data_IF_303273268797
#
_entry.id   IF_303273268797
#
_cell.length_a   1.000
_cell.length_b   1.000
_cell.length_c   1.000
_cell.angle_alpha   90.00
_cell.angle_beta   90.00
_cell.angle_gamma   90.00
#
_symmetry.space_group_name_H-M   'P 1'
#
loop_
_entity.id
_entity.type
_entity.pdbx_description
1 polymer ?
#
# COMPACT_ATOMS: atom_id res chain seq x y z
N UNK A 1 -0.63 12.82 -7.14
CA UNK A 1 0.18 11.62 -7.37
C UNK A 1 1.04 11.43 -8.65
N UNK A 2 0.45 12.29 -9.42
CA UNK A 2 1.43 12.97 -10.29
C UNK A 2 2.78 13.49 -9.58
N UNK A 3 2.62 14.38 -8.59
CA UNK A 3 3.24 15.35 -8.22
C UNK A 3 4.37 14.02 -6.95
N UNK A 4 3.43 12.87 -6.66
CA UNK A 4 4.60 11.93 -6.08
C UNK A 4 5.70 10.99 -6.81
N UNK A 5 4.76 10.74 -8.04
CA UNK A 5 6.00 9.97 -8.43
C UNK A 5 6.85 11.23 -9.69
N UNK A 6 6.55 12.42 -10.35
CA UNK A 6 6.85 13.15 -10.79
C UNK A 6 7.95 14.26 -9.97
N UNK A 7 8.16 14.00 -8.78
CA UNK A 7 9.19 15.10 -7.74
C UNK A 7 10.20 14.26 -7.71
N UNK A 8 10.76 13.41 -8.10
CA UNK A 8 11.85 12.51 -7.77
C UNK A 8 11.90 11.87 -6.34
N UNK A 9 11.24 11.80 -6.06
CA UNK A 9 10.91 12.00 -3.94
C UNK A 9 11.42 10.16 -3.82
N UNK A 10 9.90 9.20 -4.26
CA UNK A 10 9.74 8.30 -3.91
C UNK A 10 10.07 7.52 -4.49
N UNK A 11 11.35 7.16 -4.91
CA UNK A 11 11.65 5.83 -5.96
C UNK A 11 10.66 4.66 -5.93
N UNK A 12 10.63 3.54 -6.29
CA UNK A 12 9.87 2.23 -6.61
C UNK A 12 10.67 1.74 -5.50
N UNK A 13 10.18 1.27 -4.93
CA UNK A 13 10.80 0.07 -4.15
C UNK A 13 11.25 -1.28 -4.74
N UNK A 14 12.38 -1.14 -4.10
CA UNK A 14 13.42 -2.43 -4.90
C UNK A 14 14.26 -3.55 -3.20
N UNK A 15 14.85 -4.29 -3.72
CA UNK A 15 15.19 -5.12 -2.30
C UNK A 15 16.49 -4.26 -1.48
N UNK A 16 17.34 -3.39 -2.12
CA UNK A 16 18.30 -2.01 -0.86
C UNK A 16 17.36 -0.97 -0.72
N UNK A 17 16.39 -0.58 -0.67
CA UNK A 17 15.68 0.51 -0.52
C UNK A 17 14.30 0.23 0.07
N UNK A 18 13.96 -0.79 0.08
CA UNK A 18 12.59 -1.18 1.05
C UNK A 18 12.45 -0.30 2.31
N UNK A 19 13.38 -0.17 3.34
CA UNK A 19 13.33 0.71 4.00
C UNK A 19 13.14 2.20 4.33
N UNK A 20 14.07 2.50 3.35
CA UNK A 20 13.94 4.10 3.04
C UNK A 20 12.46 4.18 2.10
N UNK A 21 11.79 3.30 1.17
CA UNK A 21 10.41 2.94 0.76
C UNK A 21 9.52 3.18 1.52
N UNK A 22 9.38 1.84 2.42
CA UNK A 22 8.36 1.66 3.70
C UNK A 22 8.60 3.00 4.63
N UNK A 23 9.31 3.81 4.79
CA UNK A 23 9.44 4.97 5.31
C UNK A 23 8.53 6.30 5.03
N UNK A 24 8.50 6.24 3.70
CA UNK A 24 8.23 7.22 2.76
C UNK A 24 6.68 7.15 2.61
N UNK A 25 6.37 5.62 2.14
CA UNK A 25 5.06 5.26 1.31
C UNK A 25 3.94 5.14 3.30
N UNK A 26 4.73 4.90 4.30
CA UNK A 26 4.08 5.20 5.43
C UNK A 26 3.78 6.59 5.79
N UNK A 27 4.82 7.46 5.79
CA UNK A 27 4.26 9.30 5.64
C UNK A 27 3.51 9.64 4.38
N UNK A 28 3.73 8.89 3.62
CA UNK A 28 2.67 9.64 2.56
C UNK A 28 1.00 8.83 2.75
N UNK A 29 0.80 7.57 3.29
CA UNK A 29 -0.51 6.92 3.41
C UNK A 29 -0.73 7.87 4.95
N UNK A 30 -0.01 8.49 5.89
CA UNK A 30 -0.93 8.56 7.01
C UNK A 30 -1.20 10.15 6.59
N UNK A 31 -0.39 10.88 5.94
CA UNK A 31 -0.87 12.40 5.14
C UNK A 31 -1.89 12.28 4.52
N UNK A 32 -2.32 10.97 3.62
CA UNK A 32 -3.70 11.06 2.41
C UNK A 32 -4.77 10.22 3.34
N UNK A 33 -4.76 10.03 4.85
CA UNK A 33 -5.34 9.18 6.07
C UNK A 33 -5.77 8.09 5.58
N UNK A 34 -4.82 7.39 4.63
CA UNK A 34 -5.26 5.85 3.81
C UNK A 34 -4.33 4.72 4.85
N UNK A 35 -3.13 5.55 5.73
CA UNK A 35 -2.30 4.40 6.90
C UNK A 35 -3.12 3.13 7.44
N UNK A 36 -4.76 3.58 8.06
CA UNK A 36 -5.35 2.87 9.07
C UNK A 36 -5.96 2.03 8.35
N UNK A 37 -6.05 1.98 7.06
CA UNK A 37 -7.13 1.08 6.41
C UNK A 37 -5.56 -0.38 6.19
N UNK A 38 -4.37 -0.02 5.64
CA UNK A 38 -2.92 -0.52 5.58
C UNK A 38 -2.59 -1.27 6.94
N UNK A 39 -2.40 -0.71 7.90
CA UNK A 39 -2.03 -0.87 9.36
C UNK A 39 -2.95 -1.76 10.21
N UNK A 40 -3.90 -1.96 10.28
CA UNK A 40 -4.49 -3.21 10.43
C UNK A 40 -5.64 -2.46 11.55
N UNK A 41 -5.73 -1.42 11.28
CA UNK A 41 -7.03 -0.66 12.91
C UNK A 41 -7.97 -0.45 11.88
N UNK A 42 -8.37 -0.62 10.86
CA UNK A 42 -9.44 -0.41 9.99
C UNK A 42 -9.59 -1.88 8.61
N UNK A 43 -8.73 -3.07 9.11
CA UNK A 43 -8.89 -4.02 7.83
C UNK A 43 -10.43 -4.96 7.90
N UNK A 44 -11.11 -4.67 8.97
CA UNK A 44 -12.33 -5.51 8.94
C UNK A 44 -12.89 -4.27 8.39
N UNK A 45 -14.15 -4.75 6.92
CA UNK A 45 -15.20 -3.81 6.66
C UNK A 45 -16.06 -3.46 7.90
N UNK A 46 -16.81 -2.12 7.76
CA UNK A 46 -18.25 -1.94 8.78
C UNK A 46 -19.21 -3.14 8.10
N UNK A 47 -20.20 -2.85 8.90
CA UNK A 47 -21.38 -3.72 9.25
C UNK A 47 -22.03 -3.44 8.00
N UNK A 48 -22.65 -4.50 7.05
CA UNK A 48 -22.93 -4.58 6.07
C UNK A 48 -24.41 -3.17 5.93
N UNK A 49 -24.83 -2.79 6.67
CA UNK A 49 -26.75 -2.31 7.22
C UNK A 49 -25.89 -1.05 7.22
N UNK A 50 -24.55 -0.80 7.61
CA UNK A 50 -24.25 0.60 7.46
C UNK A 50 -23.23 1.23 5.79
N UNK A 51 -24.13 1.40 4.90
CA UNK A 51 -23.96 1.02 3.63
C UNK A 51 -22.91 2.62 3.21
N UNK A 52 -23.03 3.65 3.95
CA UNK A 52 -22.12 4.78 3.54
C UNK A 52 -20.70 4.64 4.51
N UNK A 53 -20.96 3.84 5.79
CA UNK A 53 -19.29 3.72 6.29
C UNK A 53 -18.94 2.28 5.10
N UNK A 54 -19.43 1.47 4.61
CA UNK A 54 -19.24 0.58 3.58
C UNK A 54 -18.29 0.92 2.64
N UNK A 55 -18.93 2.10 1.80
CA UNK A 55 -18.68 2.73 0.76
C UNK A 55 -17.45 3.44 0.68
N UNK A 56 -17.10 4.33 2.04
CA UNK A 56 -16.39 5.27 2.54
C UNK A 56 -14.85 4.57 2.52
N UNK A 57 -15.32 3.47 3.17
CA UNK A 57 -14.00 2.24 3.33
C UNK A 57 -13.62 1.71 2.47
N UNK A 58 -14.56 0.89 1.44
CA UNK A 58 -14.44 0.63 0.23
C UNK A 58 -13.41 1.70 -0.52
N UNK A 59 -13.91 3.21 -0.63
CA UNK A 59 -13.15 3.88 -1.19
C UNK A 59 -11.84 4.60 -0.90
N UNK A 60 -11.29 4.10 0.95
CA UNK A 60 -10.49 4.51 1.58
C UNK A 60 -9.49 3.16 0.98
N UNK A 61 -9.49 1.70 1.29
CA UNK A 61 -8.82 0.95 0.88
C UNK A 61 -8.56 0.75 -0.82
N UNK A 62 -9.67 0.91 -1.57
CA UNK A 62 -9.18 1.42 -2.85
C UNK A 62 -8.33 2.21 -3.07
N UNK A 63 -7.91 3.40 -2.88
CA UNK A 63 -7.12 4.06 -3.25
C UNK A 63 -5.61 3.77 -2.01
N UNK A 64 -5.56 3.06 -0.97
CA UNK A 64 -4.59 2.89 -0.48
C UNK A 64 -3.86 1.28 -1.17
N UNK A 65 -4.57 0.71 -1.73
CA UNK A 65 -4.07 -0.33 -2.78
C UNK A 65 -3.48 0.18 -4.38
N UNK A 66 -3.96 0.93 -4.71
CA UNK A 66 -3.78 1.91 -5.85
C UNK A 66 -2.20 2.39 -5.54
N UNK A 67 -2.08 3.10 -4.27
CA UNK A 67 -1.13 4.22 -4.07
C UNK A 67 0.36 2.44 -3.93
N UNK A 68 0.08 1.79 -3.24
CA UNK A 68 0.46 1.02 -2.85
C UNK A 68 1.06 0.40 -4.63
N UNK A 69 0.42 -0.22 -5.23
CA UNK A 69 0.37 -0.92 -6.35
C UNK A 69 1.60 0.30 -7.43
N UNK A 70 1.16 1.65 -7.53
CA UNK A 70 1.67 2.44 -8.13
C UNK A 70 3.83 2.58 -7.36
N UNK A 71 3.95 2.44 -6.31
CA UNK A 71 5.02 2.79 -5.91
C UNK A 71 5.85 1.35 -5.49
N UNK A 72 5.18 0.81 -5.95
CA UNK A 72 5.93 -1.03 -6.15
C UNK A 72 6.45 -0.43 -7.59
N UNK A 73 7.59 -1.26 -7.82
CA UNK A 73 8.36 -1.62 -9.01
C UNK A 73 8.08 -3.37 -9.36
N UNK A 74 7.09 -3.29 -10.74
CA UNK A 74 6.76 -4.45 -11.34
C UNK A 74 7.38 -6.20 -10.77
N UNK A 75 8.86 -5.55 -10.96
CA UNK A 75 9.72 -6.68 -10.68
C UNK A 75 9.75 -7.29 -8.94
N UNK A 76 8.86 -6.62 -8.79
CA UNK A 76 8.74 -7.18 -7.08
C UNK A 76 7.74 -7.97 -7.06
N UNK A 77 6.72 -8.03 -7.81
CA UNK A 77 5.17 -8.89 -7.87
C UNK A 77 6.62 -10.47 -8.67
N UNK A 78 7.30 -10.81 -8.55
CA UNK A 78 8.10 -11.59 -9.13
C UNK A 78 8.72 -12.43 -7.62
N UNK A 79 9.38 -11.52 -7.12
CA UNK A 79 10.21 -12.19 -5.77
C UNK A 79 8.70 -12.08 -4.66
N UNK A 80 7.69 -11.17 -4.33
CA UNK A 80 6.62 -11.90 -3.90
C UNK A 80 6.22 -13.32 -3.89
N UNK A 81 6.20 -14.17 -5.66
CA UNK A 81 5.73 -15.22 -5.81
C UNK A 81 6.93 -15.90 -5.08
N UNK A 82 8.28 -16.10 -5.65
CA UNK A 82 9.37 -16.38 -5.30
C UNK A 82 9.22 -17.12 -3.82
N UNK A 83 8.80 -15.77 -2.75
CA UNK A 83 8.75 -15.93 -1.06
C UNK A 83 7.17 -17.07 -0.61
N UNK A 84 6.51 -16.98 -1.74
CA UNK A 84 5.16 -17.87 -1.34
C UNK A 84 5.30 -19.58 -1.38
N UNK A 85 7.13 -19.81 -1.62
CA UNK A 85 7.50 -21.33 -1.69
C UNK A 85 8.43 -21.49 -0.29
N UNK A 86 7.45 -21.59 0.76
CA UNK A 86 7.96 -22.29 1.69
C UNK A 86 8.22 -23.56 1.42
N UNK A 87 9.78 -23.95 1.32
CA UNK A 87 10.28 -25.49 1.00
C UNK A 87 11.91 -25.22 0.01
N UNK A 88 13.07 -25.70 0.49
CA UNK A 88 13.32 -26.66 1.11
C UNK A 88 14.78 -26.75 1.27
N UNK A 89 15.77 -26.77 2.47
CA UNK A 89 17.30 -26.90 2.55
C UNK A 89 17.90 -25.89 2.93
#
# INVERSE_FOLDING_TARGET
MSDLLSAGGMRRSNSHNYGDWQTCIKSYLMGQDLWEVVASTEKTPPPKENTEALRKWRIKTGKAMFVLKMTIEEDLVEHMRDAETPNEA
#
